data_IF_084619024994
#
_entry.id   IF_084619024994
#
_cell.length_a   1.000
_cell.length_b   1.000
_cell.length_c   1.000
_cell.angle_alpha   90.00
_cell.angle_beta   90.00
_cell.angle_gamma   90.00
#
_symmetry.space_group_name_H-M   'P 1'
#
loop_
_entity.id
_entity.type
_entity.pdbx_description
1 polymer ?
#
# COMPACT_ATOMS: atom_id res chain seq x y z
N UNK A 1 -13.58 50.60 35.91
CA UNK A 1 -14.33 49.57 35.52
C UNK A 1 -14.24 49.71 34.05
N UNK A 2 -13.45 48.79 33.58
CA UNK A 2 -13.69 48.62 32.03
C UNK A 2 -14.55 47.56 32.05
N UNK A 3 -15.44 47.45 31.44
CA UNK A 3 -16.68 46.29 30.84
C UNK A 3 -15.97 45.96 29.08
N UNK A 4 -15.49 45.14 28.95
CA UNK A 4 -14.84 44.80 27.17
C UNK A 4 -15.87 43.23 27.50
N UNK A 5 -16.80 43.80 26.86
CA UNK A 5 -17.74 42.80 25.91
C UNK A 5 -16.82 42.52 25.14
N UNK A 6 -16.28 41.26 25.55
CA UNK A 6 -15.75 40.30 24.73
C UNK A 6 -16.78 39.59 23.19
N UNK A 7 -17.13 40.21 22.16
CA UNK A 7 -17.34 39.36 20.96
C UNK A 7 -16.82 37.92 20.93
N UNK A 8 -18.46 37.00 20.75
CA UNK A 8 -18.54 35.59 20.24
C UNK A 8 -17.86 35.65 19.18
N UNK A 9 -16.54 35.33 19.55
CA UNK A 9 -15.89 34.14 17.83
C UNK A 9 -16.97 33.47 17.82
N UNK A 10 -17.52 33.31 16.81
CA UNK A 10 -18.00 32.10 15.88
C UNK A 10 -16.80 30.98 15.97
N UNK A 11 -16.80 29.91 16.59
CA UNK A 11 -16.56 28.76 16.29
C UNK A 11 -16.92 28.32 15.05
N UNK A 12 -16.15 28.65 14.24
CA UNK A 12 -15.98 27.76 12.65
C UNK A 12 -15.48 26.27 12.97
N UNK A 13 -16.94 26.03 13.25
CA UNK A 13 -16.69 24.24 12.92
C UNK A 13 -15.87 23.78 11.74
N UNK A 14 -14.42 23.77 11.81
CA UNK A 14 -13.69 22.81 11.00
C UNK A 14 -14.12 21.77 10.73
N UNK A 15 -14.84 21.95 9.78
CA UNK A 15 -14.98 20.83 9.03
C UNK A 15 -13.52 20.16 8.59
N UNK A 16 -13.14 19.03 9.57
CA UNK A 16 -12.13 18.32 9.71
C UNK A 16 -12.26 17.40 8.56
N UNK A 17 -11.49 18.11 7.33
CA UNK A 17 -11.40 17.20 6.00
C UNK A 17 -10.70 15.63 7.04
N UNK A 18 -11.16 14.93 6.53
CA UNK A 18 -10.71 13.57 7.20
C UNK A 18 -9.47 13.01 6.30
N UNK A 19 -8.54 13.18 6.54
CA UNK A 19 -7.38 12.68 5.76
C UNK A 19 -7.36 10.88 5.91
N UNK A 20 -7.37 10.46 4.70
CA UNK A 20 -7.14 8.88 4.40
C UNK A 20 -6.12 8.67 5.19
N UNK A 21 -5.62 7.84 6.06
CA UNK A 21 -4.34 7.64 6.58
C UNK A 21 -4.54 6.21 6.42
N UNK A 22 -3.45 5.48 5.73
CA UNK A 22 -3.38 3.84 5.68
C UNK A 22 -2.59 4.13 6.18
N UNK A 23 -2.68 3.31 7.61
CA UNK A 23 -1.20 2.92 8.26
C UNK A 23 -0.30 1.95 7.54
N UNK A 24 1.09 1.66 7.84
CA UNK A 24 1.94 0.97 7.19
C UNK A 24 1.74 -0.16 7.50
N UNK A 25 1.55 -1.54 7.11
CA UNK A 25 1.02 -2.77 7.62
C UNK A 25 2.50 -2.94 9.11
N UNK A 26 3.44 -2.80 9.05
CA UNK A 26 4.27 -2.95 9.62
C UNK A 26 4.73 -1.43 10.59
N UNK A 27 4.99 -1.09 11.67
CA UNK A 27 5.60 -0.12 12.53
C UNK A 27 7.25 -0.40 12.14
N UNK A 28 7.81 1.10 11.68
CA UNK A 28 9.54 1.06 11.19
C UNK A 28 10.55 0.37 12.77
N UNK A 29 9.36 0.58 13.55
CA UNK A 29 10.39 0.20 15.28
C UNK A 29 10.55 -0.99 16.02
N UNK A 30 9.78 -1.74 14.95
CA UNK A 30 9.81 -3.46 15.02
C UNK A 30 10.58 -4.33 14.27
N UNK A 31 11.03 -3.80 13.04
CA UNK A 31 11.69 -4.92 11.97
C UNK A 31 12.78 -5.07 12.83
N UNK A 32 13.16 -6.74 12.99
CA UNK A 32 13.76 -7.60 13.23
C UNK A 32 15.16 -7.43 12.84
N UNK A 33 16.23 -7.09 13.38
CA UNK A 33 17.51 -6.87 13.05
C UNK A 33 18.14 -8.59 12.00
N UNK A 34 18.76 -8.23 11.39
CA UNK A 34 19.06 -9.33 10.57
C UNK A 34 20.39 -10.26 11.03
N UNK A 35 20.21 -11.68 10.97
CA UNK A 35 20.52 -12.57 11.07
C UNK A 35 22.46 -11.94 11.03
N UNK A 36 23.33 -12.46 11.83
CA UNK A 36 24.89 -12.04 11.65
C UNK A 36 25.11 -12.96 10.35
N UNK A 37 24.92 -14.15 9.74
CA UNK A 37 25.27 -14.63 8.73
C UNK A 37 24.03 -14.48 7.17
N UNK A 38 23.17 -13.16 7.56
CA UNK A 38 22.65 -12.81 6.40
C UNK A 38 23.19 -12.62 5.35
N UNK A 39 22.77 -13.47 4.02
CA UNK A 39 23.49 -13.07 2.73
C UNK A 39 22.93 -11.29 2.08
N UNK A 40 23.57 -10.36 1.58
CA UNK A 40 23.29 -9.55 1.12
C UNK A 40 22.55 -9.61 -0.54
N UNK A 41 21.60 -9.10 -0.18
CA UNK A 41 20.70 -9.39 -1.54
C UNK A 41 20.29 -7.96 -1.71
N UNK A 42 19.81 -7.72 -3.28
CA UNK A 42 19.68 -6.47 -3.78
C UNK A 42 18.65 -6.79 -3.99
N UNK A 43 17.76 -5.49 -3.70
CA UNK A 43 15.98 -4.90 -3.83
C UNK A 43 15.27 -4.06 -4.94
N UNK A 44 14.92 -4.39 -5.94
CA UNK A 44 14.08 -3.63 -7.03
C UNK A 44 12.96 -3.43 -7.11
N UNK A 45 12.83 -2.13 -6.89
CA UNK A 45 11.06 -1.89 -7.50
C UNK A 45 10.86 -1.68 -9.51
N UNK A 46 10.15 -2.17 -10.01
CA UNK A 46 9.63 -1.90 -11.14
C UNK A 46 7.74 -1.77 -11.33
N UNK A 47 7.14 -0.72 -12.31
CA UNK A 47 5.99 -0.36 -12.20
C UNK A 47 5.58 1.03 -11.99
N UNK A 48 4.73 1.58 -12.90
CA UNK A 48 4.70 2.52 -13.08
C UNK A 48 3.32 3.45 -11.88
N UNK A 49 3.32 2.28 -11.42
CA UNK A 49 1.93 2.45 -10.55
C UNK A 49 2.47 2.48 -9.08
N UNK A 50 3.46 2.25 -8.87
CA UNK A 50 3.73 2.34 -7.22
C UNK A 50 4.11 3.33 -6.64
N UNK A 51 4.66 4.28 -7.39
CA UNK A 51 4.41 5.45 -6.72
C UNK A 51 3.71 6.77 -6.50
N UNK A 52 2.49 6.54 -7.21
CA UNK A 52 0.91 7.24 -7.09
C UNK A 52 0.36 6.96 -5.29
N UNK A 53 0.41 8.27 -5.46
CA UNK A 53 0.06 8.27 -3.67
C UNK A 53 -1.48 8.18 -3.90
N UNK A 54 -2.08 8.81 -4.80
CA UNK A 54 -3.36 8.58 -4.70
C UNK A 54 -4.07 7.48 -5.54
N UNK A 55 -3.44 6.01 -4.80
CA UNK A 55 -3.92 4.90 -5.36
C UNK A 55 -4.88 4.44 -4.72
N UNK A 56 -5.62 5.20 -3.55
CA UNK A 56 -7.09 4.55 -2.97
C UNK A 56 -7.55 6.26 -3.65
N UNK A 57 -9.06 5.45 -5.01
CA UNK A 57 -9.73 6.28 -5.57
C UNK A 57 -11.16 6.07 -5.05
N UNK A 58 -11.96 7.49 -4.39
CA UNK A 58 -13.24 6.63 -4.10
C UNK A 58 -13.75 7.36 -5.42
N UNK A 59 -14.32 6.70 -6.13
CA UNK A 59 -14.42 7.54 -7.44
C UNK A 59 -16.13 7.34 -7.51
N UNK A 60 -17.06 8.75 -7.35
CA UNK A 60 -17.83 8.89 -7.60
C UNK A 60 -19.54 9.19 -7.75
N UNK A 61 -19.44 8.78 -6.02
CA UNK A 61 -20.99 9.63 -6.03
C UNK A 61 -20.32 9.85 -3.93
N UNK A 62 -19.59 9.62 -3.37
CA UNK A 62 -19.37 9.96 -2.55
C UNK A 62 -18.82 11.61 -2.46
N UNK A 63 -17.98 12.06 -3.55
CA UNK A 63 -17.66 13.62 -4.33
C UNK A 63 -18.86 14.49 -4.43
N UNK A 64 -19.79 14.29 -5.04
CA UNK A 64 -21.08 14.89 -5.23
C UNK A 64 -22.05 14.80 -4.19
N UNK A 65 -22.22 13.98 -3.12
CA UNK A 65 -22.70 14.17 -1.73
C UNK A 65 -21.81 14.61 -0.77
N UNK A 66 -20.40 14.53 -0.61
CA UNK A 66 -19.44 14.45 0.76
C UNK A 66 -17.95 14.72 0.32
N UNK A 67 -17.94 16.35 0.25
CA UNK A 67 -16.99 16.69 0.38
C UNK A 67 -15.42 16.51 0.51
N UNK A 68 -15.60 15.22 1.42
CA UNK A 68 -15.19 14.99 2.91
C UNK A 68 -13.82 14.25 2.47
N UNK A 69 -13.65 13.38 1.54
CA UNK A 69 -12.45 12.90 1.13
C UNK A 69 -11.11 13.61 0.75
N UNK A 70 -10.42 14.01 1.30
CA UNK A 70 -8.87 14.10 0.59
C UNK A 70 -8.69 12.75 0.53
N UNK A 71 -6.81 12.62 -0.81
CA UNK A 71 -6.51 11.60 -1.18
C UNK A 71 -5.75 11.07 0.09
N UNK A 72 -5.41 9.84 0.06
CA UNK A 72 -4.45 9.10 1.01
C UNK A 72 -3.00 9.57 1.17
N UNK A 73 -2.31 9.55 2.12
CA UNK A 73 -0.55 9.95 2.19
C UNK A 73 -0.02 8.71 2.29
N UNK A 74 0.84 8.58 0.54
CA UNK A 74 2.10 7.60 0.88
C UNK A 74 1.68 6.25 -0.33
N UNK A 75 2.18 6.14 -1.38
CA UNK A 75 2.63 4.81 -1.91
C UNK A 75 2.67 3.54 -1.45
N UNK A 76 2.57 2.83 -2.52
CA UNK A 76 2.75 1.17 -2.24
C UNK A 76 4.20 1.10 -1.66
N UNK A 77 4.78 1.87 -2.50
CA UNK A 77 6.31 1.60 -1.87
C UNK A 77 6.42 1.92 -0.75
N UNK A 78 6.39 3.20 -0.58
CA UNK A 78 6.37 3.90 0.54
C UNK A 78 6.06 2.87 2.00
N UNK A 79 4.93 2.20 1.99
CA UNK A 79 4.09 1.89 2.94
C UNK A 79 4.40 0.02 2.58
N UNK A 80 4.90 -0.38 1.63
CA UNK A 80 5.76 -1.67 1.47
C UNK A 80 7.06 -2.02 2.20
N UNK A 81 7.96 -0.45 1.80
CA UNK A 81 9.31 -0.91 2.37
C UNK A 81 10.09 -1.33 3.81
N UNK A 82 9.07 -0.99 4.87
CA UNK A 82 9.31 -1.80 6.53
C UNK A 82 8.90 -3.05 5.93
N UNK A 83 7.51 -3.37 5.35
CA UNK A 83 7.20 -5.12 4.92
C UNK A 83 8.06 -5.79 4.25
N UNK A 84 8.77 -5.43 3.32
CA UNK A 84 10.05 -5.89 2.56
C UNK A 84 11.19 -5.99 3.41
N UNK A 85 11.86 -5.04 4.20
CA UNK A 85 12.75 -5.21 5.31
C UNK A 85 12.76 -6.44 5.93
N UNK A 86 11.32 -6.40 6.62
CA UNK A 86 11.28 -7.73 7.42
C UNK A 86 11.35 -8.98 7.00
N UNK A 87 10.48 -9.23 5.84
CA UNK A 87 10.65 -10.21 4.86
C UNK A 87 11.86 -10.80 4.67
N UNK A 88 12.83 -9.65 3.95
CA UNK A 88 14.56 -9.94 3.88
C UNK A 88 15.04 -10.74 5.22
N UNK A 89 14.76 -9.91 6.04
CA UNK A 89 15.61 -10.45 7.44
C UNK A 89 15.15 -11.78 8.41
N UNK A 90 13.73 -11.74 8.24
CA UNK A 90 13.01 -13.58 8.45
C UNK A 90 13.10 -14.89 7.39
N UNK A 91 14.24 -14.16 6.33
CA UNK A 91 14.59 -15.21 5.09
C UNK A 91 16.12 -15.22 5.37
N UNK A 92 16.75 -14.68 6.67
CA UNK A 92 18.79 -14.58 6.84
C UNK A 92 18.69 -14.20 5.32
N UNK A 93 18.42 -12.68 5.17
CA UNK A 93 18.80 -12.12 3.61
C UNK A 93 18.42 -10.68 4.33
N UNK A 94 19.75 -9.62 4.06
CA UNK A 94 19.53 -8.19 4.58
C UNK A 94 20.16 -7.82 3.13
N UNK A 95 19.67 -6.43 3.20
CA UNK A 95 19.84 -5.24 1.66
C UNK A 95 21.47 -5.55 1.73
N UNK A 96 22.15 -5.53 0.60
CA UNK A 96 23.37 -4.59 0.71
C UNK A 96 23.10 -3.28 0.30
N UNK A 97 24.32 -2.56 1.33
CA UNK A 97 24.68 -1.28 1.31
C UNK A 97 24.12 0.16 0.17
N UNK A 98 24.55 -0.71 -0.94
CA UNK A 98 24.12 0.13 -2.03
C UNK A 98 22.46 -0.56 -2.71
N UNK A 99 22.22 -0.56 -1.96
CA UNK A 99 20.55 -1.18 -2.53
C UNK A 99 19.40 0.03 -2.44
N UNK A 100 19.21 0.47 -3.58
CA UNK A 100 18.20 1.73 -3.54
C UNK A 100 16.99 1.49 -2.94
N UNK A 101 16.64 0.92 -2.31
CA UNK A 101 15.08 1.17 -1.76
C UNK A 101 14.03 2.07 -1.80
N UNK A 102 14.75 3.07 -1.88
CA UNK A 102 14.33 4.44 -1.98
C UNK A 102 14.37 5.36 -3.22
N UNK A 103 14.78 4.79 -4.63
CA UNK A 103 15.04 5.12 -5.21
C UNK A 103 13.34 4.76 -5.99
N UNK A 104 13.36 5.52 -7.20
CA UNK A 104 12.30 5.94 -8.07
C UNK A 104 12.25 4.37 -8.55
N UNK A 105 11.20 3.94 -9.27
CA UNK A 105 11.21 2.97 -10.18
C UNK A 105 11.80 2.82 -11.45
N UNK A 106 12.98 1.96 -11.73
CA UNK A 106 13.65 2.17 -12.99
C UNK A 106 12.84 1.33 -14.13
N UNK A 107 12.69 1.58 -15.31
CA UNK A 107 12.18 0.51 -16.78
C UNK A 107 13.24 -0.44 -17.06
N UNK A 108 14.32 -0.22 -16.95
CA UNK A 108 15.52 -1.06 -16.88
C UNK A 108 15.97 -1.51 -15.84
N UNK A 109 16.39 -3.13 -15.72
CA UNK A 109 17.28 -3.65 -14.41
C UNK A 109 19.02 -2.94 -14.85
N UNK A 110 19.50 -2.00 -14.57
CA UNK A 110 20.81 -1.82 -14.57
C UNK A 110 21.38 -3.00 -14.34
N UNK A 111 22.71 -4.00 -14.24
CA UNK A 111 22.93 -4.73 -13.36
C UNK A 111 23.56 -4.19 -12.41
N UNK A 112 23.17 -3.84 -10.69
CA UNK A 112 23.92 -3.50 -10.09
C UNK A 112 25.71 -4.46 -9.64
N UNK A 113 26.34 -3.81 -9.23
CA UNK A 113 27.86 -4.66 -8.61
C UNK A 113 27.50 -6.14 -8.16
N UNK A 114 28.18 -7.01 -8.39
CA UNK A 114 27.94 -8.73 -8.48
C UNK A 114 27.57 -8.85 -6.90
N UNK A 115 26.18 -8.64 -7.15
CA UNK A 115 25.28 -9.31 -5.39
C UNK A 115 25.22 -10.50 -5.81
N UNK A 116 25.17 -11.50 -5.15
CA UNK A 116 24.56 -13.27 -5.02
C UNK A 116 23.58 -13.35 -5.85
N UNK A 117 22.64 -12.14 -5.19
CA UNK A 117 21.25 -12.14 -5.76
C UNK A 117 20.61 -11.05 -5.52
N UNK A 118 19.25 -10.65 -6.64
CA UNK A 118 18.44 -9.04 -6.98
C UNK A 118 17.21 -9.96 -6.59
N UNK A 119 16.30 -9.35 -5.37
CA UNK A 119 14.88 -9.20 -5.63
C UNK A 119 14.17 -8.32 -6.25
N UNK A 120 13.42 -8.70 -7.14
CA UNK A 120 12.40 -7.42 -7.77
C UNK A 120 11.30 -7.53 -7.85
N UNK A 121 10.53 -6.80 -7.31
CA UNK A 121 9.19 -6.57 -6.96
C UNK A 121 8.30 -5.94 -8.71
N UNK A 122 7.70 -6.44 -9.36
CA UNK A 122 6.94 -5.90 -10.28
C UNK A 122 5.33 -6.01 -9.83
N UNK A 123 4.48 -4.28 -9.86
CA UNK A 123 3.28 -4.02 -10.09
C UNK A 123 2.74 -4.54 -11.56
N UNK A 124 2.00 -4.82 -11.82
CA UNK A 124 1.19 -4.87 -12.95
C UNK A 124 0.07 -4.21 -12.81
N UNK A 125 -0.68 -4.53 -12.43
CA UNK A 125 -2.27 -3.97 -12.16
C UNK A 125 -2.36 -3.63 -10.80
N UNK A 126 -3.22 -2.39 -10.72
CA UNK A 126 -3.87 -2.06 -9.19
C UNK A 126 -5.34 -1.57 -9.61
N UNK A 127 -6.23 -1.91 -8.63
CA UNK A 127 -7.43 -1.13 -8.32
C UNK A 127 -8.04 -1.71 -6.93
N UNK A 128 -7.77 -0.26 -6.39
CA UNK A 128 -8.68 -0.49 -5.51
C UNK A 128 -9.95 0.66 -5.47
N UNK A 129 -11.33 0.31 -5.63
CA UNK A 129 -12.33 1.00 -6.03
C UNK A 129 -13.44 0.95 -5.53
N UNK A 130 -14.43 1.94 -4.45
CA UNK A 130 -15.86 1.29 -3.95
C UNK A 130 -16.41 1.80 -5.39
N UNK A 131 -17.58 0.99 -5.50
CA UNK A 131 -18.99 1.41 -6.72
C UNK A 131 -19.84 1.06 -5.65
N UNK A 132 -20.72 2.01 -5.79
CA UNK A 132 -22.44 2.21 -5.61
C UNK A 132 -22.85 1.63 -5.96
N UNK A 133 -23.56 0.60 -5.54
CA UNK A 133 -24.65 0.20 -6.48
C UNK A 133 -25.72 0.64 -7.13
N UNK A 134 -25.65 -0.02 -8.37
CA UNK A 134 -26.99 0.39 -9.64
C UNK A 134 -28.20 0.54 -9.32
N UNK A 135 -28.67 1.46 -8.50
CA UNK A 135 -29.98 1.44 -8.15
C UNK A 135 -30.07 2.94 -8.69
N UNK A 136 -30.96 3.56 -9.58
CA UNK A 136 -31.64 4.77 -9.95
C UNK A 136 -31.55 5.64 -8.80
N UNK A 137 -31.01 6.95 -9.62
CA UNK A 137 -30.76 7.93 -8.20
C UNK A 137 -32.15 8.30 -7.41
N UNK A 138 -32.83 8.15 -7.02
CA UNK A 138 -33.61 8.56 -5.87
C UNK A 138 -33.98 8.92 -4.72
N UNK A 139 -32.93 7.63 -4.14
CA UNK A 139 -33.40 7.73 -2.16
C UNK A 139 -31.69 7.99 -1.55
N UNK A 140 -31.86 9.19 -1.27
CA UNK A 140 -31.07 9.90 -0.94
C UNK A 140 -29.86 9.31 0.96
N UNK A 141 -30.91 8.11 1.35
CA UNK A 141 -30.23 7.33 1.67
C UNK A 141 -29.59 5.94 0.69
N UNK A 142 -28.03 5.68 1.14
CA UNK A 142 -27.79 4.25 0.11
C UNK A 142 -28.44 3.18 1.49
N UNK A 143 -29.67 3.10 1.43
CA UNK A 143 -30.01 1.75 2.26
C UNK A 143 -29.39 0.49 2.11
N UNK A 144 -28.51 0.13 0.62
CA UNK A 144 -27.93 -1.26 0.47
C UNK A 144 -26.84 -0.88 0.31
N UNK A 145 -25.56 -1.76 0.29
CA UNK A 145 -24.19 -1.88 0.95
C UNK A 145 -23.98 -1.79 -1.28
N UNK A 146 -23.02 -0.81 -2.02
CA UNK A 146 -22.18 -0.78 -2.57
C UNK A 146 -20.95 -2.43 -2.49
N UNK A 147 -20.05 -1.61 -3.16
CA UNK A 147 -19.22 -2.71 -3.43
C UNK A 147 -17.83 -2.36 -3.43
N UNK A 148 -16.32 -2.73 -2.43
CA UNK A 148 -15.32 -2.61 -3.22
C UNK A 148 -14.74 -3.24 -3.98
N UNK A 149 -14.17 -3.24 -4.76
CA UNK A 149 -13.22 -3.92 -6.13
C UNK A 149 -11.70 -4.07 -5.31
N UNK A 150 -10.98 -4.72 -4.99
CA UNK A 150 -9.70 -5.05 -4.50
C UNK A 150 -9.11 -5.86 -6.00
N UNK A 151 -8.49 -5.42 -6.91
CA UNK A 151 -7.36 -6.51 -7.90
C UNK A 151 -6.32 -5.60 -7.71
N UNK A 152 -5.18 -6.76 -7.62
CA UNK A 152 -3.63 -6.66 -7.70
C UNK A 152 -3.26 -7.87 -8.24
N UNK A 153 -2.60 -7.53 -9.33
CA UNK A 153 -1.45 -8.39 -10.01
C UNK A 153 -0.28 -7.65 -10.03
N UNK A 154 0.84 -8.64 -9.36
CA UNK A 154 2.17 -8.41 -8.87
C UNK A 154 3.05 -9.69 -9.30
N UNK A 155 4.39 -9.31 -9.22
CA UNK A 155 5.29 -10.08 -9.58
C UNK A 155 6.59 -10.16 -8.75
N UNK A 156 7.37 -11.49 -7.76
CA UNK A 156 8.19 -11.32 -7.62
C UNK A 156 9.42 -11.97 -8.55
N UNK A 157 10.32 -11.57 -8.59
CA UNK A 157 11.33 -12.28 -8.99
C UNK A 157 12.89 -12.23 -8.21
N UNK A 158 13.47 -13.41 -8.23
CA UNK A 158 14.20 -13.74 -7.60
C UNK A 158 15.68 -13.93 -8.71
N UNK A 159 16.49 -13.05 -9.29
CA UNK A 159 17.27 -12.84 -10.43
C UNK A 159 16.23 -13.76 -11.08
N UNK A 160 16.56 -14.57 -12.36
CA UNK A 160 15.67 -15.03 -13.09
C UNK A 160 14.35 -15.71 -12.81
N UNK A 161 14.65 -16.51 -11.73
CA UNK A 161 12.81 -17.40 -11.05
C UNK A 161 12.05 -15.99 -10.58
N UNK A 162 11.07 -16.20 -11.64
CA UNK A 162 9.40 -15.70 -10.71
C UNK A 162 8.52 -16.10 -10.45
N UNK A 163 7.37 -15.35 -9.88
CA UNK A 163 6.15 -15.73 -9.41
C UNK A 163 5.38 -14.91 -9.74
N UNK A 164 4.24 -15.24 -10.11
CA UNK A 164 3.07 -13.85 -10.42
C UNK A 164 2.02 -14.54 -9.36
N UNK A 165 1.76 -13.18 -8.78
CA UNK A 165 0.73 -13.10 -7.73
C UNK A 165 -0.90 -12.25 -8.23
N UNK A 166 -1.83 -12.56 -7.59
CA UNK A 166 -3.07 -12.21 -7.75
C UNK A 166 -3.85 -11.92 -6.71
N UNK A 167 -4.36 -10.64 -6.59
CA UNK A 167 -5.37 -10.43 -5.10
C UNK A 167 -6.64 -10.01 -6.00
N UNK A 168 -7.95 -10.88 -5.47
CA UNK A 168 -9.15 -10.42 -6.67
C UNK A 168 -10.13 -10.78 -5.76
N UNK A 169 -10.92 -9.48 -4.85
CA UNK A 169 -11.81 -9.59 -4.20
C UNK A 169 -13.10 -8.60 -4.14
N UNK A 170 -13.99 -8.72 -3.95
CA UNK A 170 -15.11 -8.15 -4.00
C UNK A 170 -15.69 -7.80 -2.17
N UNK A 171 -16.06 -6.85 -1.96
CA UNK A 171 -16.12 -6.47 -0.55
C UNK A 171 -17.45 -5.56 -0.29
N UNK A 172 -19.06 -6.40 0.41
CA UNK A 172 -19.57 -5.55 0.19
C UNK A 172 -19.76 -4.24 1.63
N UNK A 173 -19.73 -2.76 1.18
CA UNK A 173 -19.78 -1.78 2.19
C UNK A 173 -20.90 -0.67 1.24
N UNK A 174 -21.07 -0.08 2.74
CA UNK A 174 -22.51 0.74 2.92
C UNK A 174 -21.61 2.02 2.70
N UNK A 175 -22.39 2.65 2.27
CA UNK A 175 -21.75 4.49 1.39
C UNK A 175 -20.81 5.07 3.05
N UNK A 176 -21.14 5.00 4.11
CA UNK A 176 -20.88 5.43 5.16
C UNK A 176 -19.87 4.78 5.92
N UNK A 177 -19.67 4.12 5.83
CA UNK A 177 -18.74 2.58 6.08
C UNK A 177 -17.29 2.44 5.20
N UNK A 178 -18.12 3.07 3.78
CA UNK A 178 -16.80 2.69 2.54
C UNK A 178 -15.28 3.10 2.48
N UNK A 179 -15.06 4.44 3.39
CA UNK A 179 -14.13 4.81 3.38
C UNK A 179 -13.14 4.15 4.64
N UNK A 180 -13.81 3.89 6.00
CA UNK A 180 -12.85 3.13 6.73
C UNK A 180 -12.67 1.86 5.85
N UNK A 181 -13.98 1.01 5.40
CA UNK A 181 -13.69 -0.41 5.26
C UNK A 181 -12.17 -0.70 3.92
N UNK A 182 -12.53 0.41 2.54
CA UNK A 182 -11.28 0.64 1.53
C UNK A 182 -10.01 0.99 2.53
N UNK A 183 -9.53 1.65 3.61
CA UNK A 183 -8.01 1.68 4.53
C UNK A 183 -8.05 -0.04 4.96
N UNK A 184 -8.77 -0.20 5.43
CA UNK A 184 -8.78 -2.05 5.57
C UNK A 184 -8.16 -3.07 4.73
N UNK A 185 -8.85 -2.61 3.25
CA UNK A 185 -8.84 -3.43 2.87
C UNK A 185 -7.58 -3.15 1.67
N UNK A 186 -6.94 -1.98 1.77
CA UNK A 186 -5.50 -1.38 1.66
C UNK A 186 -4.29 -2.42 2.27
N UNK A 187 -4.73 -2.40 3.79
CA UNK A 187 -4.00 -2.55 4.57
C UNK A 187 -3.81 -4.39 4.56
N UNK A 188 -4.77 -4.30 4.36
CA UNK A 188 -5.17 -6.32 3.84
C UNK A 188 -4.19 -6.51 2.66
N UNK A 189 -4.12 -5.92 1.73
CA UNK A 189 -3.47 -5.98 0.21
C UNK A 189 -2.01 -6.32 0.68
N UNK A 190 -1.34 -5.15 1.29
CA UNK A 190 -0.36 -4.94 2.05
C UNK A 190 0.25 -6.32 2.93
N UNK A 191 -0.94 -6.30 3.86
CA UNK A 191 0.20 -7.79 4.39
C UNK A 191 0.16 -8.99 3.61
N UNK A 192 -0.81 -8.86 2.61
CA UNK A 192 -1.02 -10.40 1.67
C UNK A 192 0.07 -10.19 0.92
N UNK A 193 0.53 -8.97 0.19
CA UNK A 193 1.93 -9.02 -0.75
C UNK A 193 3.12 -9.34 0.09
N UNK A 194 3.60 -8.80 1.83
CA UNK A 194 4.32 -9.45 2.38
C UNK A 194 4.05 -11.11 3.12
N UNK A 195 2.99 -11.43 3.18
CA UNK A 195 3.05 -12.76 3.06
C UNK A 195 3.78 -13.54 1.94
N UNK A 196 3.06 -12.92 0.74
CA UNK A 196 3.77 -13.49 -0.39
C UNK A 196 4.96 -13.33 -0.75
N UNK A 197 5.67 -12.63 -0.24
CA UNK A 197 6.95 -12.29 -0.21
C UNK A 197 7.79 -12.93 0.76
N UNK A 198 7.62 -13.38 1.81
CA UNK A 198 7.90 -14.15 2.45
C UNK A 198 7.75 -15.71 2.07
N UNK A 199 6.75 -15.34 1.68
CA UNK A 199 6.85 -17.06 1.46
C UNK A 199 7.64 -17.38 -0.18
N UNK A 200 7.49 -17.08 -1.12
CA UNK A 200 8.41 -16.60 -2.25
C UNK A 200 9.80 -16.16 -1.83
N UNK A 201 10.16 -16.11 -1.21
CA UNK A 201 12.30 -15.78 -0.78
C UNK A 201 12.24 -16.89 0.25
N UNK A 202 11.42 -17.65 0.95
CA UNK A 202 11.53 -18.87 1.82
C UNK A 202 11.79 -20.50 0.62
N UNK A 203 11.05 -20.08 -0.33
CA UNK A 203 10.69 -21.04 -1.12
C UNK A 203 12.06 -21.16 -1.70
N UNK A 204 12.97 -20.13 -2.35
CA UNK A 204 13.77 -19.78 -3.76
C UNK A 204 14.89 -18.95 -3.08
N UNK A 205 15.25 -18.76 -1.53
CA UNK A 205 16.37 -18.68 -1.20
C UNK A 205 18.07 -19.13 -1.67
N UNK A 206 17.50 -20.77 -1.83
CA UNK A 206 18.66 -21.64 -2.08
C UNK A 206 19.33 -20.97 -3.53
N UNK A 207 18.83 -19.89 -4.30
CA UNK A 207 19.46 -19.41 -5.60
C UNK A 207 20.29 -18.68 -5.32
N UNK A 208 20.58 -17.83 -4.15
CA UNK A 208 21.50 -17.04 -3.66
C UNK A 208 22.71 -17.47 -3.07
N UNK A 209 22.96 -18.96 -2.93
CA UNK A 209 24.09 -19.70 -2.38
C UNK A 209 24.27 -20.68 -2.50
N UNK A 210 24.55 -21.03 -3.67
CA UNK A 210 24.83 -22.00 -4.64
C UNK A 210 26.17 -21.57 -5.41
#
# INVERSE_FOLDING_TARGET
MKIALMGLVLSLGSTACSKVSVPPPFESEYVLPPSKDALAVGFRWQGNLLTDTDWIRSYTQYRIVYDDMENTTGSIMELMKPAVKQALHQNDLMLADYTDLDREPAEEATPDAALPCTVTFNLVTRDLNWYPRREFIQTTNGIRPGYIVTYFEYRYCLNQECQDFKIDRKTPAHSLDAKDRIEIEAGQVLKKMQSDLSDFLKKHRKICGE
#
